data_IF_124500765163
#
_entry.id   IF_124500765163
#
_cell.length_a   1.000
_cell.length_b   1.000
_cell.length_c   1.000
_cell.angle_alpha   90.00
_cell.angle_beta   90.00
_cell.angle_gamma   90.00
#
_symmetry.space_group_name_H-M   'P 1'
#
loop_
_entity.id
_entity.type
_entity.pdbx_description
1 polymer ?
#
# COMPACT_ATOMS: atom_id res chain seq x y z
N UNK A 1 -61.41 -5.12 -1.97
CA UNK A 1 -61.69 -6.77 -1.82
C UNK A 1 -61.38 -6.84 -3.70
N UNK A 2 -61.07 -7.66 -4.03
CA UNK A 2 -60.62 -8.09 -5.71
C UNK A 2 -59.20 -9.26 -5.45
N UNK A 3 -59.25 -10.57 -5.59
CA UNK A 3 -58.83 -11.70 -5.32
C UNK A 3 -58.48 -12.18 -6.61
N UNK A 4 -57.70 -12.33 -7.52
CA UNK A 4 -56.97 -13.00 -8.42
C UNK A 4 -56.47 -13.98 -8.10
N UNK A 5 -57.13 -14.92 -8.40
CA UNK A 5 -56.61 -16.64 -8.62
C UNK A 5 -56.35 -17.24 -9.65
N UNK A 6 -55.16 -16.95 -10.61
CA UNK A 6 -54.50 -17.80 -11.43
C UNK A 6 -54.13 -18.78 -10.92
N UNK A 7 -54.75 -20.18 -11.49
CA UNK A 7 -54.55 -21.86 -11.27
C UNK A 7 -54.34 -22.39 -12.59
N UNK A 8 -53.12 -22.18 -12.57
CA UNK A 8 -52.53 -23.03 -13.87
C UNK A 8 -52.61 -24.41 -13.71
N UNK A 9 -53.47 -25.49 -13.80
CA UNK A 9 -53.04 -26.69 -13.82
C UNK A 9 -52.25 -27.01 -14.75
N UNK A 10 -51.36 -28.23 -14.34
CA UNK A 10 -50.03 -28.79 -14.92
C UNK A 10 -50.06 -30.10 -15.33
N UNK A 11 -50.65 -30.61 -16.33
CA UNK A 11 -50.80 -31.74 -16.67
C UNK A 11 -49.97 -32.58 -16.95
N UNK A 12 -50.12 -33.89 -16.26
CA UNK A 12 -49.06 -35.35 -16.12
C UNK A 12 -48.93 -36.00 -17.01
N UNK A 13 -47.81 -36.37 -17.77
CA UNK A 13 -47.89 -37.52 -18.58
C UNK A 13 -47.63 -38.62 -18.30
N UNK A 14 -48.77 -39.73 -19.10
CA UNK A 14 -49.41 -41.04 -19.03
C UNK A 14 -47.82 -41.36 -19.18
N UNK A 15 -47.67 -43.09 -18.05
CA UNK A 15 -46.32 -44.00 -18.11
C UNK A 15 -47.02 -45.28 -19.04
N UNK A 16 -46.48 -44.96 -19.88
CA UNK A 16 -46.92 -46.20 -20.70
C UNK A 16 -45.67 -47.67 -20.04
N UNK A 17 -46.69 -48.83 -20.45
CA UNK A 17 -46.27 -50.17 -19.82
C UNK A 17 -46.19 -50.84 -20.40
N UNK A 18 -44.21 -51.34 -20.93
CA UNK A 18 -43.65 -51.80 -21.74
C UNK A 18 -43.63 -53.21 -21.43
N UNK A 19 -44.05 -53.93 -22.11
CA UNK A 19 -43.82 -55.63 -21.68
C UNK A 19 -42.61 -55.85 -21.71
N UNK A 20 -42.19 -57.36 -21.30
CA UNK A 20 -40.93 -57.78 -20.54
C UNK A 20 -40.53 -58.28 -22.18
N UNK A 21 -38.99 -58.58 -21.95
CA UNK A 21 -38.24 -59.35 -22.60
C UNK A 21 -37.47 -60.02 -21.42
N UNK A 22 -37.20 -61.43 -21.10
CA UNK A 22 -35.90 -61.89 -20.41
C UNK A 22 -34.99 -62.04 -21.37
N UNK A 23 -33.82 -61.51 -20.95
CA UNK A 23 -32.78 -61.22 -21.76
C UNK A 23 -31.65 -62.38 -20.48
N UNK A 24 -31.13 -63.14 -21.12
CA UNK A 24 -29.72 -63.94 -20.55
C UNK A 24 -28.76 -63.32 -19.96
N UNK A 25 -28.58 -63.84 -18.46
CA UNK A 25 -27.36 -63.36 -17.76
C UNK A 25 -26.15 -64.28 -18.28
N UNK A 26 -25.44 -63.44 -18.94
CA UNK A 26 -24.32 -64.34 -19.66
C UNK A 26 -23.09 -63.33 -18.46
N UNK A 27 -22.01 -64.24 -18.13
CA UNK A 27 -21.55 -63.49 -16.87
C UNK A 27 -20.28 -62.90 -17.21
N UNK A 28 -20.57 -61.19 -17.48
CA UNK A 28 -19.89 -60.16 -17.54
C UNK A 28 -18.98 -60.28 -16.29
N UNK A 29 -17.37 -59.78 -16.76
CA UNK A 29 -16.31 -59.59 -15.82
C UNK A 29 -16.75 -58.08 -14.85
N UNK A 30 -16.73 -58.34 -13.85
CA UNK A 30 -17.13 -57.30 -12.96
C UNK A 30 -16.31 -56.02 -13.11
N UNK A 31 -16.77 -55.09 -13.34
CA UNK A 31 -15.88 -54.19 -13.69
C UNK A 31 -15.49 -52.87 -12.72
N UNK A 32 -16.00 -53.19 -11.71
CA UNK A 32 -15.40 -52.35 -10.77
C UNK A 32 -13.86 -52.50 -10.27
N UNK A 33 -13.36 -53.70 -10.66
CA UNK A 33 -11.97 -53.83 -10.04
C UNK A 33 -10.96 -52.78 -11.04
N UNK A 34 -11.29 -52.85 -12.29
CA UNK A 34 -10.26 -51.90 -13.37
C UNK A 34 -10.27 -50.12 -13.58
N UNK A 35 -11.92 -49.57 -12.93
CA UNK A 35 -11.84 -48.22 -12.64
C UNK A 35 -10.43 -47.87 -11.44
N UNK A 36 -10.24 -48.07 -10.05
CA UNK A 36 -9.32 -47.78 -9.19
C UNK A 36 -7.84 -47.48 -10.42
N UNK A 37 -7.55 -48.82 -10.85
CA UNK A 37 -6.09 -48.94 -11.19
C UNK A 37 -6.20 -47.88 -12.72
N UNK A 38 -7.29 -47.64 -13.59
CA UNK A 38 -7.21 -46.43 -14.33
C UNK A 38 -7.00 -44.92 -13.27
N UNK A 39 -7.87 -44.87 -12.19
CA UNK A 39 -7.56 -43.74 -11.42
C UNK A 39 -6.39 -43.39 -10.98
N UNK A 40 -5.86 -44.31 -10.64
CA UNK A 40 -4.14 -44.51 -10.11
C UNK A 40 -3.55 -43.80 -10.87
N UNK A 41 -3.53 -44.33 -12.16
CA UNK A 41 -2.90 -44.06 -13.21
C UNK A 41 -2.76 -42.92 -14.00
N UNK A 42 -3.99 -42.10 -13.86
CA UNK A 42 -4.50 -41.04 -14.19
C UNK A 42 -3.62 -39.18 -12.99
N UNK A 43 -3.91 -40.30 -11.80
CA UNK A 43 -3.39 -39.30 -10.80
C UNK A 43 -1.88 -39.17 -10.66
N UNK A 44 -1.00 -40.35 -11.27
CA UNK A 44 0.17 -40.45 -11.42
C UNK A 44 0.55 -39.80 -11.94
N UNK A 45 0.05 -39.79 -13.29
CA UNK A 45 0.16 -38.55 -14.28
C UNK A 45 -0.08 -36.97 -14.66
N UNK A 46 -1.08 -36.86 -13.84
CA UNK A 46 -1.66 -35.49 -13.21
C UNK A 46 -0.64 -35.12 -12.45
N UNK A 47 0.26 -35.92 -11.43
CA UNK A 47 1.33 -35.16 -10.48
C UNK A 47 2.47 -35.11 -11.36
N UNK A 48 2.83 -36.05 -12.43
CA UNK A 48 4.03 -35.83 -13.17
C UNK A 48 4.19 -34.72 -13.88
N UNK A 49 3.14 -34.06 -14.16
CA UNK A 49 2.76 -32.86 -15.25
C UNK A 49 2.79 -31.60 -14.63
N UNK A 50 2.18 -31.79 -13.09
CA UNK A 50 2.21 -30.42 -12.42
C UNK A 50 3.65 -29.75 -11.79
N UNK A 51 4.78 -30.61 -11.48
CA UNK A 51 5.48 -30.33 -10.71
C UNK A 51 6.65 -29.69 -11.58
N UNK A 52 6.93 -29.48 -13.03
CA UNK A 52 7.85 -28.75 -13.40
C UNK A 52 7.59 -27.34 -13.63
N UNK A 53 6.24 -26.93 -13.38
CA UNK A 53 6.20 -25.28 -13.29
C UNK A 53 5.74 -24.53 -12.21
N UNK A 54 5.69 -26.18 -10.82
CA UNK A 54 5.94 -25.28 -9.51
C UNK A 54 6.84 -24.14 -9.23
N UNK A 55 7.97 -25.31 -9.31
CA UNK A 55 9.70 -24.77 -9.32
C UNK A 55 10.03 -23.63 -10.25
N UNK A 56 9.39 -23.20 -11.58
CA UNK A 56 9.72 -22.21 -12.27
C UNK A 56 8.69 -21.05 -12.21
N UNK A 57 7.73 -20.96 -11.46
CA UNK A 57 6.95 -19.94 -10.59
C UNK A 57 7.55 -19.55 -9.35
N UNK A 58 8.21 -20.45 -8.84
CA UNK A 58 8.95 -19.88 -7.66
C UNK A 58 9.92 -19.28 -7.72
N UNK A 59 11.02 -19.77 -8.55
CA UNK A 59 12.04 -18.75 -9.23
C UNK A 59 12.05 -17.53 -9.78
N UNK A 60 10.71 -17.19 -10.10
CA UNK A 60 10.59 -15.90 -10.73
C UNK A 60 9.66 -15.04 -9.89
N UNK A 61 9.61 -15.17 -8.94
CA UNK A 61 9.15 -14.30 -7.70
C UNK A 61 10.53 -14.31 -6.81
N UNK A 62 11.06 -14.68 -6.74
CA UNK A 62 12.47 -14.48 -5.94
C UNK A 62 13.37 -13.27 -6.35
N UNK A 63 13.12 -13.69 -7.72
CA UNK A 63 14.20 -12.54 -9.05
C UNK A 63 13.55 -11.08 -8.89
N UNK A 64 12.49 -10.82 -8.63
CA UNK A 64 11.30 -9.81 -8.24
C UNK A 64 11.65 -9.20 -6.82
N UNK A 65 11.72 -9.92 -5.93
CA UNK A 65 11.96 -9.42 -4.28
C UNK A 65 13.34 -8.93 -4.77
N UNK A 66 14.20 -10.00 -5.01
CA UNK A 66 15.99 -9.69 -4.83
C UNK A 66 16.25 -8.35 -5.19
N UNK A 67 15.64 -7.78 -7.11
CA UNK A 67 15.71 -6.44 -7.26
C UNK A 67 15.51 -5.09 -6.02
N UNK A 68 14.39 -5.08 -5.26
CA UNK A 68 13.92 -4.61 -4.54
C UNK A 68 14.67 -4.51 -3.65
N UNK A 69 15.05 -5.70 -3.35
CA UNK A 69 15.84 -6.04 -1.66
C UNK A 69 17.88 -4.79 -2.05
N UNK A 70 18.23 -5.73 -3.28
CA UNK A 70 18.97 -4.82 -3.84
C UNK A 70 19.06 -3.42 -3.61
N UNK A 71 17.88 -2.40 -4.17
CA UNK A 71 18.24 -1.03 -4.21
C UNK A 71 17.37 -0.91 -2.21
N UNK A 72 16.95 -1.60 -1.70
CA UNK A 72 16.78 -0.85 -0.79
C UNK A 72 18.41 -1.31 0.30
N UNK A 73 19.03 -2.35 0.06
CA UNK A 73 20.35 -2.80 0.44
C UNK A 73 21.23 -1.62 0.11
N UNK A 74 21.09 -0.92 -0.76
CA UNK A 74 21.94 0.46 -1.43
C UNK A 74 21.84 1.51 -0.91
N UNK A 75 20.38 2.05 -0.75
CA UNK A 75 20.11 2.90 0.07
C UNK A 75 20.85 3.17 1.47
N UNK A 76 20.30 2.18 2.02
CA UNK A 76 21.10 2.03 3.39
C UNK A 76 22.28 2.18 3.41
N UNK A 77 23.09 1.45 2.61
CA UNK A 77 24.03 1.58 2.48
C UNK A 77 25.16 3.03 2.31
N UNK A 78 24.05 4.01 1.46
CA UNK A 78 24.39 5.48 1.24
C UNK A 78 23.90 6.08 2.56
N UNK A 79 22.54 5.81 3.41
CA UNK A 79 22.81 6.71 4.21
C UNK A 79 23.79 6.28 5.71
N UNK A 80 23.91 4.74 5.81
CA UNK A 80 24.94 4.72 7.28
C UNK A 80 26.30 5.79 6.54
N UNK A 81 26.89 5.64 5.12
CA UNK A 81 27.73 5.80 4.95
C UNK A 81 27.64 7.79 4.72
N UNK A 82 26.77 7.96 4.74
CA UNK A 82 26.43 10.02 4.92
C UNK A 82 26.34 9.97 6.26
N UNK A 83 25.40 8.98 7.66
CA UNK A 83 25.72 9.42 8.87
C UNK A 83 27.23 9.04 9.47
N UNK A 84 28.07 8.02 8.64
CA UNK A 84 29.55 8.30 9.19
C UNK A 84 30.06 9.57 8.68
N UNK A 85 30.11 10.03 7.38
CA UNK A 85 30.70 10.96 7.07
C UNK A 85 30.22 11.87 8.18
N UNK A 86 28.68 12.49 8.86
CA UNK A 86 28.69 13.28 9.41
C UNK A 86 29.70 13.26 10.75
N UNK A 87 29.25 12.32 11.38
CA UNK A 87 30.44 11.99 12.86
C UNK A 87 31.14 11.97 12.43
N UNK A 88 32.47 11.89 11.02
CA UNK A 88 33.96 11.66 10.84
C UNK A 88 34.28 13.62 11.07
N UNK A 89 33.24 14.33 9.85
CA UNK A 89 32.86 16.02 9.85
C UNK A 89 32.74 16.65 11.35
N UNK A 90 32.38 15.92 12.11
CA UNK A 90 31.80 16.20 13.51
C UNK A 90 33.16 16.48 14.38
N UNK A 91 33.57 15.43 14.31
CA UNK A 91 35.31 14.72 15.11
C UNK A 91 36.45 15.39 14.29
N UNK A 92 36.50 15.85 13.37
CA UNK A 92 37.44 17.02 12.16
C UNK A 92 37.12 17.76 13.16
N UNK A 93 36.09 18.48 13.11
CA UNK A 93 35.85 19.54 13.67
C UNK A 93 35.99 20.24 14.87
N UNK A 94 35.81 19.17 15.46
CA UNK A 94 36.28 19.16 17.18
C UNK A 94 37.79 19.07 17.76
N UNK A 95 38.31 18.13 16.87
CA UNK A 95 40.02 18.18 16.17
C UNK A 95 40.41 19.60 16.63
N UNK A 96 40.39 20.52 15.44
CA UNK A 96 40.49 21.59 14.94
C UNK A 96 40.29 22.69 15.78
N UNK A 97 39.10 22.41 16.80
CA UNK A 97 38.71 23.69 17.77
C UNK A 97 39.47 23.50 19.08
N UNK A 98 39.95 22.28 19.27
CA UNK A 98 41.18 21.78 20.58
C UNK A 98 42.58 22.27 20.23
N UNK A 99 42.83 22.25 18.85
CA UNK A 99 44.08 22.88 18.27
C UNK A 99 44.00 25.00 18.61
N UNK A 100 42.75 25.47 18.09
CA UNK A 100 42.72 26.66 18.41
C UNK A 100 43.05 26.89 19.94
N UNK A 101 41.99 26.32 20.43
CA UNK A 101 42.12 26.95 21.97
C UNK A 101 43.71 26.49 22.63
N UNK A 102 44.57 25.19 21.82
CA UNK A 102 45.67 25.44 22.41
C UNK A 102 46.49 26.44 21.94
N UNK A 103 46.43 27.29 21.10
CA UNK A 103 47.03 28.27 20.13
C UNK A 103 47.00 29.06 20.84
N UNK A 104 45.62 29.59 21.00
CA UNK A 104 45.36 30.52 21.98
C UNK A 104 45.14 30.64 23.55
N UNK A 105 46.07 29.03 24.38
CA UNK A 105 46.11 29.51 25.94
C UNK A 105 48.09 29.75 25.47
N UNK A 106 48.39 29.35 24.44
CA UNK A 106 49.97 29.34 23.92
C UNK A 106 50.30 30.82 23.37
N UNK A 107 49.73 31.39 23.10
CA UNK A 107 49.63 32.95 22.77
C UNK A 107 49.38 33.99 23.98
N UNK A 108 48.32 33.51 25.26
CA UNK A 108 48.10 34.01 26.37
C UNK A 108 49.42 34.06 27.00
N UNK A 109 49.81 32.81 27.00
CA UNK A 109 50.47 32.14 27.68
C UNK A 109 52.59 33.44 27.29
N UNK A 110 52.66 33.47 25.80
CA UNK A 110 53.51 34.19 25.41
C UNK A 110 53.49 35.64 26.03
N UNK A 111 51.66 36.15 25.61
CA UNK A 111 51.76 37.65 25.66
C UNK A 111 51.84 37.84 27.30
N UNK A 112 51.60 36.83 28.38
CA UNK A 112 52.12 37.51 29.20
C UNK A 112 53.76 37.28 30.30
N UNK A 113 53.96 37.21 29.32
CA UNK A 113 55.74 36.85 29.36
C UNK A 113 56.48 37.67 28.92
N UNK A 114 55.42 38.82 27.70
CA UNK A 114 56.21 39.72 27.20
C UNK A 114 55.61 41.09 27.73
N UNK A 115 54.62 41.34 28.49
CA UNK A 115 53.92 42.91 28.92
C UNK A 115 54.06 42.86 30.42
N UNK A 116 54.99 43.34 30.85
CA UNK A 116 54.80 43.98 32.15
C UNK A 116 56.26 45.28 32.24
N UNK A 117 57.28 45.18 31.66
CA UNK A 117 58.44 46.06 32.05
C UNK A 117 58.33 47.30 30.99
N UNK A 118 57.72 47.73 30.23
CA UNK A 118 57.62 48.72 28.89
C UNK A 118 57.29 49.98 29.39
N UNK A 119 56.29 49.85 30.43
CA UNK A 119 56.02 51.37 31.01
C UNK A 119 57.45 51.80 31.39
N UNK A 120 57.56 52.95 30.18
CA UNK A 120 57.49 54.40 30.56
C UNK A 120 58.75 54.85 29.71
N UNK A 121 58.93 55.02 28.42
CA UNK A 121 59.57 56.15 27.15
C UNK A 121 58.76 55.90 25.77
N UNK A 122 57.99 57.64 26.24
CA UNK A 122 57.03 58.12 25.63
C UNK A 122 57.89 58.41 24.12
N UNK A 123 57.31 57.48 22.98
CA UNK A 123 57.72 57.50 21.79
C UNK A 123 56.78 57.55 20.37
N UNK A 124 56.54 58.84 20.47
CA UNK A 124 55.69 59.47 19.21
C UNK A 124 55.95 58.55 18.02
N UNK A 125 55.42 57.21 17.90
CA UNK A 125 55.79 56.36 16.79
C UNK A 125 54.40 55.95 16.18
N UNK A 126 54.01 57.06 14.98
CA UNK A 126 53.39 57.08 13.52
C UNK A 126 52.43 55.77 13.44
N UNK A 127 51.48 55.98 13.95
CA UNK A 127 50.49 54.62 13.51
C UNK A 127 49.76 54.33 12.36
N UNK A 128 50.80 54.67 11.64
CA UNK A 128 50.31 54.22 10.02
C UNK A 128 50.20 52.56 9.09
N UNK A 129 51.12 51.63 10.32
CA UNK A 129 51.02 50.30 9.60
C UNK A 129 49.76 49.67 10.16
N UNK A 130 48.69 49.72 9.00
CA UNK A 130 47.69 49.05 9.27
C UNK A 130 47.30 47.23 9.00
N UNK A 131 47.44 46.55 10.32
CA UNK A 131 47.42 45.32 10.32
C UNK A 131 46.47 44.82 9.20
N UNK A 132 47.73 44.20 8.57
CA UNK A 132 47.53 43.22 7.58
C UNK A 132 46.86 42.06 8.33
N UNK A 133 44.97 41.64 8.59
CA UNK A 133 44.34 40.64 8.50
C UNK A 133 44.79 39.17 8.12
N UNK A 134 45.67 38.77 8.71
CA UNK A 134 46.15 37.08 8.28
C UNK A 134 45.03 36.78 7.56
N UNK A 135 45.10 36.17 5.76
CA UNK A 135 43.58 35.72 4.97
C UNK A 135 43.38 34.16 5.45
N UNK A 136 44.39 33.85 6.48
CA UNK A 136 43.62 32.47 7.43
C UNK A 136 42.57 32.88 7.89
N UNK A 137 42.65 33.76 8.97
CA UNK A 137 41.35 34.00 10.21
C UNK A 137 39.74 34.72 9.56
N UNK A 138 40.27 34.76 8.12
CA UNK A 138 39.19 35.39 7.51
C UNK A 138 38.01 34.17 6.68
N UNK A 139 39.14 32.69 6.26
CA UNK A 139 38.75 32.06 5.80
C UNK A 139 38.14 30.83 6.65
N UNK A 140 38.71 31.09 8.19
CA UNK A 140 37.94 30.38 9.35
C UNK A 140 36.82 30.43 8.96
N UNK A 141 36.69 32.12 9.83
CA UNK A 141 35.21 32.41 9.93
C UNK A 141 34.37 32.51 9.17
N UNK A 142 35.01 32.46 7.69
CA UNK A 142 33.75 32.23 6.75
C UNK A 142 33.21 30.58 6.73
N UNK A 143 34.19 29.91 6.79
CA UNK A 143 33.94 28.08 7.37
C UNK A 143 32.96 27.98 8.42
N UNK A 144 33.10 28.41 9.71
CA UNK A 144 32.28 28.85 10.55
C UNK A 144 31.03 28.98 10.45
N UNK A 145 30.92 30.09 9.62
CA UNK A 145 29.33 30.52 9.39
C UNK A 145 28.88 30.05 8.45
N UNK A 146 29.58 29.05 7.42
CA UNK A 146 28.64 27.90 6.64
C UNK A 146 28.29 26.90 7.43
N UNK A 147 28.90 26.17 8.43
CA UNK A 147 28.64 25.00 8.97
C UNK A 147 27.41 25.64 10.21
N UNK A 148 27.70 27.09 10.42
CA UNK A 148 26.62 27.32 11.26
C UNK A 148 25.65 27.23 10.45
N UNK A 149 25.17 27.74 9.51
CA UNK A 149 24.10 27.98 8.58
C UNK A 149 23.77 26.20 8.44
N UNK A 150 24.43 25.35 7.94
CA UNK A 150 23.92 23.88 7.51
C UNK A 150 23.41 23.59 8.47
N UNK A 151 23.99 23.49 10.08
CA UNK A 151 23.48 23.39 11.39
C UNK A 151 22.35 23.73 11.18
N UNK A 152 21.68 24.71 11.00
CA UNK A 152 20.61 25.78 11.38
C UNK A 152 19.13 25.12 10.33
N UNK A 153 20.29 24.48 9.03
CA UNK A 153 18.73 23.89 8.07
C UNK A 153 18.90 22.60 8.20
N UNK A 154 19.63 21.72 8.76
CA UNK A 154 19.26 20.34 9.39
C UNK A 154 18.30 20.41 10.75
N UNK A 155 18.74 21.07 11.68
CA UNK A 155 17.70 21.30 12.91
C UNK A 155 16.08 21.60 12.17
N UNK A 156 16.62 22.62 11.24
CA UNK A 156 14.87 23.52 10.55
C UNK A 156 14.28 21.69 9.88
N UNK A 157 15.40 20.89 9.02
CA UNK A 157 14.53 19.81 8.81
C UNK A 157 13.85 18.93 9.59
N UNK A 158 14.79 18.62 10.70
CA UNK A 158 14.51 17.83 11.54
C UNK A 158 13.22 17.94 12.40
N UNK A 159 13.34 19.47 12.97
CA UNK A 159 12.02 20.25 13.40
C UNK A 159 10.48 20.08 12.65
N UNK A 160 10.36 20.47 11.39
CA UNK A 160 9.74 20.07 10.25
C UNK A 160 9.31 18.88 10.66
N UNK A 161 9.78 17.87 10.68
CA UNK A 161 9.69 16.42 10.84
C UNK A 161 8.69 15.98 12.32
N UNK A 162 9.35 16.70 12.91
CA UNK A 162 9.26 16.62 14.37
C UNK A 162 7.50 17.24 14.14
N UNK A 163 7.12 18.34 13.98
CA UNK A 163 5.98 19.21 14.11
C UNK A 163 4.92 18.06 13.43
N UNK A 164 5.29 17.57 12.36
CA UNK A 164 4.35 16.75 11.56
C UNK A 164 3.98 15.12 12.51
N UNK A 165 5.04 15.10 13.44
CA UNK A 165 4.26 13.75 14.20
C UNK A 165 3.71 14.31 15.27
N UNK A 166 3.63 15.34 15.90
CA UNK A 166 3.30 16.04 17.23
C UNK A 166 1.83 16.81 16.86
N UNK A 167 1.38 17.52 16.16
CA UNK A 167 0.64 18.40 15.76
C UNK A 167 -0.66 17.74 15.18
N UNK A 168 -0.85 16.22 14.65
CA UNK A 168 -1.75 15.83 14.52
C UNK A 168 -3.12 15.58 15.52
N UNK A 169 -2.34 15.38 17.01
CA UNK A 169 -3.22 15.78 18.05
C UNK A 169 -4.51 16.31 18.01
N UNK A 170 -5.35 17.35 17.32
CA UNK A 170 -6.17 18.09 16.91
C UNK A 170 -7.17 17.24 16.70
N UNK A 171 -7.93 15.91 17.64
CA UNK A 171 -9.54 16.21 17.83
C UNK A 171 -10.45 16.46 16.75
N UNK A 172 -9.80 15.85 15.18
CA UNK A 172 -11.08 15.68 14.18
C UNK A 172 -11.72 14.58 14.60
N UNK A 173 -12.75 14.46 14.60
CA UNK A 173 -13.37 12.35 15.21
C UNK A 173 -13.59 12.90 12.91
N UNK A 174 -12.91 12.28 12.55
CA UNK A 174 -13.13 11.82 11.28
C UNK A 174 -14.29 10.74 10.90
N UNK A 175 -15.66 11.23 10.41
CA UNK A 175 -16.98 10.56 10.60
C UNK A 175 -16.09 9.56 9.46
N UNK A 176 -17.23 8.23 9.19
CA UNK A 176 -17.37 7.44 9.13
C UNK A 176 -17.93 7.84 7.15
N UNK A 177 -16.66 7.62 5.98
CA UNK A 177 -17.16 7.43 4.73
C UNK A 177 -18.66 6.56 4.39
N UNK A 178 -19.04 7.50 2.93
CA UNK A 178 -20.44 6.49 3.01
C UNK A 178 -19.89 5.34 1.77
N UNK A 179 -19.78 4.15 2.14
CA UNK A 179 -19.74 2.96 1.97
C UNK A 179 -19.26 1.61 2.74
N UNK A 180 -18.73 0.65 1.55
CA UNK A 180 -18.10 -0.56 2.38
C UNK A 180 -17.05 -1.01 1.78
N UNK A 181 -16.04 -1.63 1.98
CA UNK A 181 -14.96 -1.96 1.77
C UNK A 181 -15.10 -3.29 0.51
N UNK A 182 -14.85 -3.11 -0.83
CA UNK A 182 -14.82 -3.47 -1.94
C UNK A 182 -15.97 -3.03 -3.26
N UNK A 183 -16.84 -1.80 -2.74
CA UNK A 183 -17.27 -1.13 -4.10
C UNK A 183 -16.72 0.34 -4.08
N UNK A 184 -15.66 0.89 -5.18
CA UNK A 184 -15.08 2.13 -4.77
C UNK A 184 -14.75 2.81 -3.72
N UNK A 185 -14.70 1.79 -1.87
CA UNK A 185 -13.97 2.57 -1.05
C UNK A 185 -12.88 1.60 -0.96
N UNK A 186 -11.51 2.42 -0.70
CA UNK A 186 -10.62 2.02 -0.47
C UNK A 186 -10.13 2.66 1.13
N UNK A 187 -10.46 1.72 1.88
CA UNK A 187 -9.97 2.39 3.19
C UNK A 187 -8.64 3.14 3.18
N UNK A 188 -7.47 3.33 2.60
CA UNK A 188 -6.56 4.17 2.48
C UNK A 188 -7.03 5.48 2.07
N UNK A 189 -7.92 5.51 1.18
CA UNK A 189 -8.11 6.57 0.89
C UNK A 189 -9.12 7.54 2.09
N UNK A 190 -10.34 6.84 2.47
CA UNK A 190 -11.17 7.27 3.33
C UNK A 190 -10.23 7.70 4.46
N UNK A 191 -8.80 6.84 4.93
CA UNK A 191 -8.16 7.29 6.16
C UNK A 191 -7.49 8.52 6.29
N UNK A 192 -7.61 9.14 4.91
CA UNK A 192 -6.53 9.99 4.65
C UNK A 192 -5.33 9.50 4.55
N UNK A 193 -4.87 8.26 4.37
CA UNK A 193 -3.55 7.96 4.40
C UNK A 193 -3.18 7.30 2.41
N UNK A 194 -4.10 7.90 1.71
CA UNK A 194 -3.74 7.14 0.33
C UNK A 194 -2.85 8.13 -0.89
N UNK A 195 -2.49 9.35 -0.38
CA UNK A 195 -1.93 10.28 -0.86
C UNK A 195 -0.64 10.61 -1.50
N UNK A 196 -0.23 10.40 -0.57
CA UNK A 196 1.84 10.47 -0.26
C UNK A 196 2.41 8.94 0.36
N UNK A 197 3.97 8.77 -0.38
CA UNK A 197 4.49 8.08 0.14
C UNK A 197 4.62 7.24 1.75
N UNK A 198 4.45 9.11 2.76
CA UNK A 198 4.73 8.44 4.04
C UNK A 198 2.97 8.00 4.32
N UNK A 199 1.98 8.97 3.85
CA UNK A 199 0.97 8.71 4.60
C UNK A 199 0.85 6.78 4.11
N UNK A 200 1.02 6.43 2.99
CA UNK A 200 1.13 4.73 2.77
C UNK A 200 1.54 4.01 3.72
N UNK A 201 2.97 4.36 4.52
CA UNK A 201 4.00 4.34 5.38
C UNK A 201 3.10 4.37 6.80
N UNK A 202 2.48 5.41 7.32
CA UNK A 202 1.56 5.19 8.01
C UNK A 202 0.11 4.30 8.30
N UNK A 203 -0.32 4.42 6.91
CA UNK A 203 -1.21 2.85 6.82
C UNK A 203 -0.87 1.24 6.54
N UNK A 204 0.42 1.59 6.46
CA UNK A 204 1.53 0.56 6.97
C UNK A 204 1.37 0.08 8.46
N UNK A 205 1.93 0.78 8.77
CA UNK A 205 2.06 0.87 10.37
C UNK A 205 1.03 0.59 11.34
N UNK A 206 -0.03 1.24 10.62
CA UNK A 206 -0.86 0.86 11.42
C UNK A 206 -1.25 -0.81 10.83
N UNK A 207 -1.86 -1.02 9.91
CA UNK A 207 -1.77 -2.47 9.30
C UNK A 207 -0.76 -3.05 10.58
N UNK A 208 0.54 -3.10 10.56
CA UNK A 208 1.91 -3.38 10.68
C UNK A 208 2.36 -3.49 12.53
N UNK A 209 2.07 -2.34 13.12
CA UNK A 209 2.16 -2.15 14.11
C UNK A 209 4.26 -2.12 14.44
N UNK A 210 4.41 -0.74 13.63
CA UNK A 210 5.71 -0.63 13.54
C UNK A 210 6.05 -0.10 15.23
N UNK A 211 6.69 -0.94 16.29
CA UNK A 211 7.22 -0.90 17.36
C UNK A 211 8.96 -0.43 16.68
N UNK A 212 9.11 0.76 17.20
CA UNK A 212 10.58 1.61 16.52
C UNK A 212 11.36 0.70 17.69
N UNK A 213 12.03 -0.59 17.00
CA UNK A 213 12.83 -0.96 17.37
C UNK A 213 14.55 -0.02 16.87
N UNK A 214 15.10 0.14 17.46
CA UNK A 214 16.35 1.37 17.21
C UNK A 214 17.01 0.86 16.09
N UNK A 215 16.61 -0.98 16.09
CA UNK A 215 17.05 -1.04 14.26
C UNK A 215 16.11 -1.24 13.59
N UNK A 216 16.11 -0.26 12.30
CA UNK A 216 14.98 0.32 11.27
C UNK A 216 14.91 -0.97 10.26
N UNK A 217 14.76 -2.45 10.78
CA UNK A 217 15.09 -2.91 10.25
C UNK A 217 13.96 -3.74 9.83
N UNK A 218 13.16 -3.29 8.86
CA UNK A 218 11.41 -3.74 8.53
C UNK A 218 11.79 -5.09 7.97
N UNK A 219 11.63 -5.98 8.84
CA UNK A 219 11.10 -7.56 8.00
C UNK A 219 9.10 -6.99 7.30
N UNK A 220 8.93 -7.02 6.08
CA UNK A 220 7.38 -7.17 5.46
C UNK A 220 6.46 -8.07 6.40
N UNK A 221 7.25 -9.04 7.17
CA UNK A 221 6.62 -9.94 7.93
C UNK A 221 5.94 -9.63 9.38
N UNK A 222 6.06 -8.72 9.90
CA UNK A 222 5.64 -7.95 11.09
C UNK A 222 4.57 -7.23 10.82
N UNK A 223 4.08 -6.97 9.19
CA UNK A 223 3.30 -6.22 8.57
C UNK A 223 1.86 -6.16 8.79
N UNK A 224 1.81 -7.78 8.98
CA UNK A 224 0.01 -8.38 9.07
C UNK A 224 -0.25 -8.91 10.38
N UNK A 225 0.61 -8.99 11.21
CA UNK A 225 0.94 -9.40 12.59
C UNK A 225 -0.10 -9.13 13.15
N UNK A 226 -0.40 -7.23 13.59
CA UNK A 226 -0.95 -6.73 14.29
C UNK A 226 -2.27 -6.76 14.59
N UNK A 227 -3.09 -6.19 13.43
CA UNK A 227 -4.59 -6.64 13.71
C UNK A 227 -5.16 -8.14 13.59
N UNK A 228 -4.38 -9.01 12.58
CA UNK A 228 -4.16 -10.52 13.13
C UNK A 228 -4.01 -11.20 14.24
N UNK A 229 -3.37 -10.62 15.43
CA UNK A 229 -2.99 -11.22 16.43
C UNK A 229 -3.62 -10.40 17.76
N UNK A 230 -4.62 -9.06 17.51
CA UNK A 230 -5.19 -8.30 17.81
C UNK A 230 -6.44 -8.89 18.07
N UNK A 231 -7.00 -9.84 16.68
CA UNK A 231 -8.09 -10.81 16.36
C UNK A 231 -8.30 -11.51 17.47
N UNK A 232 -6.98 -11.91 17.14
CA UNK A 232 -7.04 -13.51 18.17
C UNK A 232 -6.90 -13.70 19.38
N UNK A 233 -5.80 -12.64 19.82
CA UNK A 233 -6.23 -12.11 21.73
C UNK A 233 -7.42 -11.91 21.97
N UNK A 234 -8.52 -10.86 20.96
CA UNK A 234 -10.02 -10.80 21.24
C UNK A 234 -10.30 -12.52 21.16
N UNK A 235 -10.24 -13.17 21.13
CA UNK A 235 -10.72 -14.20 20.36
C UNK A 235 -11.90 -13.99 19.56
N UNK A 236 -11.95 -13.71 18.51
CA UNK A 236 -12.88 -13.02 17.84
C UNK A 236 -12.41 -14.75 16.74
N UNK A 237 -13.68 -15.73 16.49
CA UNK A 237 -13.85 -16.36 15.75
C UNK A 237 -14.26 -15.68 14.28
N UNK A 238 -12.81 -15.84 13.60
CA UNK A 238 -12.87 -15.41 12.05
C UNK A 238 -13.26 -16.70 11.12
N UNK A 239 -14.08 -17.98 11.53
CA UNK A 239 -14.35 -18.32 10.74
C UNK A 239 -16.42 -17.97 10.48
N UNK A 240 -16.44 -17.41 11.19
CA UNK A 240 -17.51 -16.76 11.41
C UNK A 240 -18.13 -15.19 10.50
N UNK A 241 -18.83 -14.81 9.96
CA UNK A 241 -19.00 -13.78 9.34
C UNK A 241 -18.72 -12.60 10.61
N UNK A 242 -18.55 -11.19 10.75
CA UNK A 242 -18.18 -9.91 11.34
C UNK A 242 -19.46 -9.90 12.23
N UNK A 243 -20.18 -9.60 11.51
CA UNK A 243 -21.94 -9.04 12.34
C UNK A 243 -22.13 -10.34 12.74
N UNK A 244 -21.66 -11.73 13.28
CA UNK A 244 -22.01 -12.68 14.27
C UNK A 244 -20.71 -12.76 15.30
N UNK A 245 -19.87 -11.56 15.17
CA UNK A 245 -18.86 -11.80 16.59
C UNK A 245 -20.10 -10.22 17.56
N UNK A 246 -20.00 -11.46 18.57
CA UNK A 246 -20.20 -10.78 19.99
C UNK A 246 -19.59 -9.94 20.81
N UNK A 247 -20.58 -8.58 20.26
CA UNK A 247 -20.11 -7.45 21.03
C UNK A 247 -18.97 -6.80 21.86
N UNK A 248 -19.11 -7.70 23.21
CA UNK A 248 -17.77 -7.80 24.01
C UNK A 248 -16.54 -7.83 23.74
N UNK A 249 -16.34 -8.65 22.63
CA UNK A 249 -15.68 -8.94 21.97
C UNK A 249 -14.47 -8.41 20.54
N UNK A 250 -15.26 -7.13 20.34
CA UNK A 250 -14.92 -6.35 18.80
C UNK A 250 -14.72 -4.76 20.15
N UNK A 251 -15.85 -4.78 21.33
CA UNK A 251 -15.50 -3.39 22.20
C UNK A 251 -13.39 -4.08 22.77
N UNK A 252 -13.23 -5.28 23.20
CA UNK A 252 -11.89 -5.55 23.20
C UNK A 252 -10.78 -5.45 22.48
N UNK A 253 -11.66 -5.89 21.26
CA UNK A 253 -10.35 -5.40 20.07
C UNK A 253 -10.29 -3.85 20.39
N UNK A 254 -11.12 -3.11 19.71
CA UNK A 254 -11.08 -1.97 19.90
C UNK A 254 -10.54 -1.12 20.81
N UNK A 255 -10.65 -1.29 22.34
CA UNK A 255 -9.50 -1.14 23.27
C UNK A 255 -8.40 -1.08 23.07
N UNK A 256 -8.02 -2.23 23.14
CA UNK A 256 -6.26 -2.85 22.76
C UNK A 256 -5.53 -1.87 21.49
N UNK A 257 -6.37 -1.94 20.28
CA UNK A 257 -6.05 -0.97 18.82
C UNK A 257 -5.69 0.44 19.27
N UNK A 258 -6.94 0.83 19.80
CA UNK A 258 -6.37 2.36 20.38
C UNK A 258 -5.23 2.28 21.39
N UNK A 259 -5.49 1.20 22.12
CA UNK A 259 -3.97 1.81 22.75
C UNK A 259 -2.69 1.68 22.20
N UNK A 260 -2.75 0.60 21.17
CA UNK A 260 -1.48 0.40 20.32
C UNK A 260 -1.37 1.46 19.44
N UNK A 261 -2.32 1.83 18.90
CA UNK A 261 -1.99 3.05 17.45
C UNK A 261 -3.11 4.01 17.99
N UNK A 262 -2.53 5.39 18.92
CA UNK A 262 -3.15 6.27 18.58
C UNK A 262 -4.23 7.03 17.48
N UNK A 263 -3.61 6.94 16.83
CA UNK A 263 -4.03 7.47 15.31
C UNK A 263 -5.53 7.02 15.06
N UNK A 264 -5.62 5.57 15.48
CA UNK A 264 -7.29 4.84 15.55
C UNK A 264 -8.02 5.49 16.44
N UNK A 265 -7.56 5.81 17.30
CA UNK A 265 -8.53 7.00 18.23
C UNK A 265 -9.30 8.05 17.08
N UNK A 266 -8.91 8.59 16.53
CA UNK A 266 -9.43 9.89 15.72
C UNK A 266 -10.89 9.25 14.61
N UNK A 267 -10.71 8.16 14.60
CA UNK A 267 -11.79 7.54 13.80
C UNK A 267 -13.39 7.43 14.81
N UNK A 268 -14.10 8.01 14.30
CA UNK A 268 -16.00 7.91 14.65
C UNK A 268 -16.03 6.20 14.90
N UNK A 269 -16.41 6.49 16.33
CA UNK A 269 -16.91 4.58 16.34
C UNK A 269 -16.34 3.91 15.79
N UNK A 270 -14.59 3.94 16.21
CA UNK A 270 -13.81 3.01 15.66
C UNK A 270 -13.81 2.36 14.18
N UNK A 271 -14.21 3.29 13.12
CA UNK A 271 -14.83 2.49 11.75
C UNK A 271 -13.76 2.02 10.93
N UNK A 272 -12.28 2.38 11.15
CA UNK A 272 -11.78 2.49 10.57
C UNK A 272 -10.71 1.25 11.21
N UNK A 273 -10.67 1.16 12.41
CA UNK A 273 -10.58 -0.36 12.82
C UNK A 273 -11.60 -1.71 12.53
N UNK A 274 -12.40 -1.31 12.88
CA UNK A 274 -13.36 -2.07 12.31
C UNK A 274 -13.65 -2.69 10.75
N UNK A 275 -13.38 -1.59 9.89
CA UNK A 275 -13.08 -2.23 8.41
C UNK A 275 -11.65 -3.02 8.23
N UNK A 276 -10.39 -2.44 8.92
CA UNK A 276 -9.33 -3.14 8.72
C UNK A 276 -9.97 -4.88 9.35
N UNK A 277 -10.57 -4.90 10.20
CA UNK A 277 -10.46 -6.61 10.92
C UNK A 277 -11.33 -7.25 9.74
N UNK A 278 -12.72 -6.51 9.53
CA UNK A 278 -13.26 -6.84 8.36
C UNK A 278 -12.64 -7.29 7.49
N UNK A 279 -11.75 -6.80 6.55
CA UNK A 279 -10.63 -6.93 5.65
C UNK A 279 -9.94 -8.67 5.71
N UNK A 280 -9.44 -8.08 6.89
CA UNK A 280 -8.75 -9.36 7.65
C UNK A 280 -9.33 -10.60 7.72
N UNK A 281 -10.70 -10.73 8.45
CA UNK A 281 -11.38 -11.96 8.73
C UNK A 281 -11.89 -12.47 7.09
N UNK A 282 -12.46 -11.40 6.04
CA UNK A 282 -13.09 -11.68 4.86
C UNK A 282 -11.79 -12.38 3.97
N UNK A 283 -10.56 -11.84 4.00
CA UNK A 283 -8.88 -12.75 3.45
C UNK A 283 -9.01 -13.52 3.83
N UNK A 284 -9.04 -14.29 5.56
CA UNK A 284 -8.60 -15.56 6.00
C UNK A 284 -9.61 -16.08 5.72
N UNK A 285 -10.94 -16.04 5.79
CA UNK A 285 -12.23 -16.84 5.28
C UNK A 285 -12.14 -17.34 3.80
N UNK A 286 -11.53 -16.87 2.44
CA UNK A 286 -11.76 -16.92 1.56
C UNK A 286 -10.36 -17.92 1.26
N UNK A 287 -9.44 -17.53 2.12
CA UNK A 287 -8.61 -18.59 1.91
C UNK A 287 -8.54 -19.69 2.60
N UNK A 288 -9.57 -19.74 3.86
CA UNK A 288 -9.81 -21.04 4.46
C UNK A 288 -10.79 -22.13 3.10
N UNK A 289 -11.62 -21.05 2.91
CA UNK A 289 -12.19 -21.95 1.49
C UNK A 289 -11.77 -21.76 0.46
N UNK A 290 -10.44 -22.22 0.18
CA UNK A 290 -9.80 -21.95 -1.25
C UNK A 290 -9.14 -23.15 -0.40
N UNK A 291 -8.49 -23.54 0.71
CA UNK A 291 -8.03 -24.51 1.43
C UNK A 291 -8.87 -25.71 1.75
N UNK A 292 -10.13 -25.47 1.82
CA UNK A 292 -11.09 -26.68 2.54
C UNK A 292 -11.22 -26.42 3.69
N UNK A 293 -10.40 -25.82 4.84
CA UNK A 293 -10.60 -25.56 6.27
C UNK A 293 -11.71 -25.22 6.64
N UNK A 294 -12.27 -24.59 5.73
CA UNK A 294 -13.88 -24.50 5.97
C UNK A 294 -14.96 -24.76 4.77
N UNK A 295 -15.85 -25.10 5.03
CA UNK A 295 -16.92 -25.62 4.06
C UNK A 295 -17.42 -24.26 3.73
N UNK A 296 -17.41 -24.59 2.37
CA UNK A 296 -18.12 -23.62 1.66
C UNK A 296 -19.97 -23.47 1.97
N UNK A 297 -20.92 -22.27 2.10
CA UNK A 297 -21.67 -22.18 2.04
C UNK A 297 -22.44 -22.41 1.29
N UNK A 298 -23.44 -23.64 0.93
CA UNK A 298 -23.81 -24.14 -0.12
C UNK A 298 -24.72 -23.01 -1.07
N UNK A 299 -25.04 -21.91 -0.88
CA UNK A 299 -25.23 -20.94 -1.90
C UNK A 299 -24.02 -20.48 -2.87
N UNK A 300 -23.07 -20.89 -2.64
CA UNK A 300 -22.02 -20.94 -3.15
C UNK A 300 -21.07 -21.64 -3.91
N UNK A 301 -22.26 -23.05 -3.77
CA UNK A 301 -21.37 -24.52 -4.63
C UNK A 301 -21.53 -24.00 -6.12
N UNK A 302 -22.80 -23.50 -6.94
CA UNK A 302 -22.55 -22.66 -8.03
C UNK A 302 -21.51 -22.18 -9.03
N UNK A 303 -20.53 -21.58 -7.88
CA UNK A 303 -19.26 -21.60 -8.46
C UNK A 303 -18.65 -22.60 -8.68
N UNK A 304 -18.16 -23.43 -7.83
CA UNK A 304 -17.60 -24.73 -7.93
C UNK A 304 -18.10 -25.31 -9.02
N UNK A 305 -19.44 -25.71 -9.52
CA UNK A 305 -19.57 -26.25 -10.79
C UNK A 305 -19.46 -25.30 -12.14
N UNK A 306 -19.32 -23.89 -11.55
CA UNK A 306 -18.88 -22.97 -12.42
C UNK A 306 -17.30 -22.78 -13.26
N UNK A 307 -16.62 -23.03 -12.08
CA UNK A 307 -15.27 -22.91 -11.77
C UNK A 307 -14.61 -24.41 -12.50
N UNK A 308 -15.12 -25.46 -12.14
CA UNK A 308 -15.17 -26.71 -12.84
C UNK A 308 -15.18 -26.94 -14.30
N UNK A 309 -16.74 -26.11 -15.18
CA UNK A 309 -16.85 -25.88 -16.15
C UNK A 309 -15.85 -24.66 -17.04
N UNK A 310 -15.08 -24.01 -16.12
CA UNK A 310 -13.62 -23.41 -16.81
C UNK A 310 -12.72 -24.05 -17.33
N UNK A 311 -12.02 -24.23 -18.26
CA UNK A 311 -10.72 -24.57 -18.41
C UNK A 311 -9.75 -23.88 -18.30
N UNK A 312 -8.99 -24.59 -17.42
CA UNK A 312 -7.20 -23.22 -16.80
C UNK A 312 -6.78 -23.26 -18.18
N UNK A 313 -6.44 -24.70 -18.69
CA UNK A 313 -5.45 -24.45 -19.80
C UNK A 313 -6.29 -23.64 -20.91
N UNK A 314 -7.34 -22.92 -21.01
CA UNK A 314 -7.68 -22.45 -22.34
C UNK A 314 -7.27 -21.14 -22.06
N UNK A 315 -6.00 -20.65 -23.31
CA UNK A 315 -5.41 -19.52 -22.77
C UNK A 315 -6.42 -18.39 -22.07
N UNK A 316 -5.64 -17.30 -21.46
CA UNK A 316 -7.04 -16.38 -21.12
C UNK A 316 -6.19 -15.06 -22.13
N UNK A 317 -5.47 -15.22 -23.08
CA UNK A 317 -5.14 -14.28 -24.38
C UNK A 317 -5.74 -14.38 -25.14
N UNK A 318 -6.98 -15.27 -25.35
CA UNK A 318 -7.63 -14.50 -26.62
C UNK A 318 -9.20 -13.26 -26.27
N UNK A 319 -9.91 -13.58 -25.09
CA UNK A 319 -10.19 -12.87 -24.47
C UNK A 319 -9.96 -11.33 -23.91
N UNK A 320 -8.91 -11.36 -23.57
CA UNK A 320 -7.80 -10.20 -23.38
C UNK A 320 -7.69 -9.56 -24.68
N UNK A 321 -6.89 -10.13 -25.62
CA UNK A 321 -6.80 -9.53 -26.95
C UNK A 321 -7.89 -9.05 -27.31
N UNK A 322 -9.28 -9.69 -27.32
CA UNK A 322 -10.03 -9.29 -28.16
C UNK A 322 -11.22 -7.99 -27.58
N UNK A 323 -10.33 -8.17 -26.19
CA UNK A 323 -11.31 -7.04 -25.55
C UNK A 323 -10.42 -5.89 -25.14
N UNK A 324 -8.23 -6.24 -25.89
CA UNK A 324 -7.88 -4.99 -26.41
C UNK A 324 -8.08 -4.32 -27.56
N UNK A 325 -8.60 -5.15 -28.44
CA UNK A 325 -8.75 -4.81 -30.55
C UNK A 325 -10.29 -4.24 -29.92
N UNK A 326 -10.98 -4.86 -29.46
CA UNK A 326 -12.56 -3.99 -29.36
C UNK A 326 -12.29 -2.80 -28.66
N UNK A 327 -11.59 -2.42 -27.76
CA UNK A 327 -11.75 -1.03 -26.76
C UNK A 327 -10.11 -0.53 -27.75
N UNK A 328 -9.74 -0.71 -28.21
CA UNK A 328 -8.68 0.03 -29.56
C UNK A 328 -9.37 0.65 -30.72
N UNK A 329 -10.20 -0.33 -31.04
CA UNK A 329 -11.04 0.10 -32.15
C UNK A 329 -12.34 1.02 -31.97
N UNK A 330 -12.76 1.12 -31.02
CA UNK A 330 -13.92 1.91 -30.11
C UNK A 330 -13.52 3.21 -30.22
N UNK A 331 -12.12 3.56 -29.42
CA UNK A 331 -11.25 4.45 -29.43
C UNK A 331 -10.70 4.99 -30.44
N UNK A 332 -10.45 4.50 -31.88
CA UNK A 332 -10.66 4.84 -33.42
C UNK A 332 -11.38 4.87 -34.20
N UNK A 333 -12.76 4.34 -33.27
CA UNK A 333 -13.98 4.86 -34.10
C UNK A 333 -14.53 6.62 -33.39
N UNK A 334 -14.49 6.58 -32.34
CA UNK A 334 -14.25 7.69 -31.30
C UNK A 334 -13.90 8.70 -31.78
N UNK A 335 -12.52 8.71 -32.10
CA UNK A 335 -12.18 9.52 -32.24
C UNK A 335 -12.43 9.88 -33.94
N UNK A 336 -12.64 8.95 -35.06
CA UNK A 336 -12.94 9.39 -36.21
C UNK A 336 -14.32 10.25 -36.45
N UNK A 337 -15.23 9.93 -35.24
CA UNK A 337 -16.42 10.28 -34.69
C UNK A 337 -16.09 11.97 -34.49
N UNK A 338 -15.17 12.59 -33.70
CA UNK A 338 -14.77 13.27 -33.50
C UNK A 338 -13.70 14.74 -34.24
N UNK A 339 -13.21 13.54 -34.87
CA UNK A 339 -12.49 14.25 -36.26
C UNK A 339 -13.17 14.61 -37.60
N UNK A 340 -14.43 13.95 -37.87
CA UNK A 340 -15.40 14.60 -39.13
C UNK A 340 -15.77 16.17 -38.38
N UNK A 341 -16.36 15.93 -37.03
CA UNK A 341 -17.05 17.37 -36.60
C UNK A 341 -16.00 18.93 -36.79
N UNK A 342 -14.99 18.45 -36.41
CA UNK A 342 -13.32 19.91 -36.78
C UNK A 342 -13.54 19.56 -37.52
N UNK A 343 -13.47 18.85 -39.24
CA UNK A 343 -13.28 19.15 -40.65
C UNK A 343 -14.27 19.49 -41.04
N UNK A 344 -15.72 19.98 -40.61
CA UNK A 344 -16.64 20.28 -41.04
C UNK A 344 -16.75 21.84 -40.61
N UNK A 345 -16.55 22.29 -39.49
CA UNK A 345 -16.55 23.39 -38.87
C UNK A 345 -15.22 24.28 -39.72
N UNK A 346 -14.08 23.63 -40.46
CA UNK A 346 -12.74 24.60 -40.96
C UNK A 346 -13.50 25.05 -42.13
N UNK A 347 -14.76 24.80 -42.87
CA UNK A 347 -15.12 24.90 -44.23
C UNK A 347 -15.88 26.23 -44.32
N UNK A 348 -16.24 26.63 -42.91
CA UNK A 348 -17.48 27.55 -43.02
C UNK A 348 -16.84 28.83 -42.16
N UNK A 349 -15.60 28.80 -41.94
CA UNK A 349 -14.92 29.77 -41.24
C UNK A 349 -13.89 30.21 -41.98
N UNK A 350 -14.33 30.93 -42.89
CA UNK A 350 -13.07 31.35 -43.82
C UNK A 350 -13.61 32.97 -44.31
N UNK A 351 -14.48 33.25 -43.49
CA UNK A 351 -15.17 35.04 -43.86
C UNK A 351 -15.74 35.46 -42.55
N UNK A 352 -14.71 36.31 -42.06
CA UNK A 352 -15.41 37.70 -40.85
C UNK A 352 -15.46 36.48 -39.18
N UNK A 353 -14.79 37.64 -38.66
CA UNK A 353 -13.82 38.72 -38.28
C UNK A 353 -13.33 38.62 -36.85
N UNK A 354 -12.57 39.49 -36.48
CA UNK A 354 -12.03 39.98 -35.40
C UNK A 354 -12.42 39.84 -33.93
N UNK A 355 -11.51 39.77 -33.16
CA UNK A 355 -11.32 39.72 -31.81
C UNK A 355 -11.96 39.57 -30.73
N UNK A 356 -10.67 39.19 -29.27
CA UNK A 356 -10.93 38.97 -27.81
C UNK A 356 -11.74 38.01 -27.49
N UNK A 357 -10.91 37.99 -26.46
CA UNK A 357 -10.95 37.61 -25.09
C UNK A 357 -10.92 35.65 -24.27
N UNK A 358 -10.24 35.93 -23.73
CA UNK A 358 -9.99 34.94 -22.19
C UNK A 358 -10.68 33.97 -21.66
N UNK A 359 -10.65 32.61 -21.59
CA UNK A 359 -10.77 32.54 -20.47
C UNK A 359 -10.31 30.89 -19.98
N UNK A 360 -9.11 30.91 -19.22
CA UNK A 360 -8.88 29.47 -18.34
C UNK A 360 -10.05 28.80 -17.68
N UNK A 361 -10.00 27.44 -18.30
CA UNK A 361 -11.23 26.44 -17.46
C UNK A 361 -10.96 25.58 -17.24
N UNK A 362 -10.60 24.30 -16.78
CA UNK A 362 -10.79 22.95 -16.49
C UNK A 362 -11.63 22.33 -16.00
N UNK A 363 -11.48 21.14 -16.92
CA UNK A 363 -12.47 20.10 -16.64
C UNK A 363 -12.75 18.63 -17.23
N UNK A 364 -12.43 17.43 -16.90
CA UNK A 364 -13.36 16.91 -16.42
C UNK A 364 -13.15 15.21 -16.40
N UNK A 365 -13.06 14.51 -15.49
CA UNK A 365 -13.15 13.50 -14.78
C UNK A 365 -13.57 12.65 -15.64
N UNK A 366 -12.96 11.26 -15.84
CA UNK A 366 -13.63 9.87 -16.54
C UNK A 366 -14.23 9.19 -15.41
N UNK A 367 -15.77 9.71 -15.45
CA UNK A 367 -16.60 8.61 -14.89
C UNK A 367 -16.42 7.89 -15.26
N UNK A 368 -16.46 6.32 -14.54
CA UNK A 368 -17.18 5.04 -15.09
C UNK A 368 -17.83 4.09 -13.99
N UNK A 369 -18.93 4.46 -14.60
CA UNK A 369 -20.37 3.47 -13.85
C UNK A 369 -19.71 2.05 -13.70
N UNK A 370 -19.90 1.80 -12.56
CA UNK A 370 -19.59 0.01 -12.41
C UNK A 370 -21.78 -0.02 -11.57
N UNK A 371 -21.51 -1.41 -12.37
CA UNK A 371 -23.02 -2.16 -12.97
C UNK A 371 -23.36 -2.43 -11.27
N UNK A 372 -24.93 -2.03 -11.05
CA UNK A 372 -25.44 -1.99 -9.75
C UNK A 372 -25.67 -3.86 -9.75
N UNK A 373 -25.29 -4.49 -8.61
CA UNK A 373 -25.89 -6.39 -8.16
C UNK A 373 -26.41 -5.54 -7.07
N UNK A 374 -27.61 -5.33 -6.49
CA UNK A 374 -28.15 -5.19 -5.42
C UNK A 374 -28.50 -6.20 -4.43
N UNK A 375 -27.82 -6.45 -3.26
CA UNK A 375 -27.62 -6.76 -2.30
C UNK A 375 -28.85 -6.60 -1.10
N UNK A 376 -29.64 -6.69 -1.17
CA UNK A 376 -31.23 -6.46 0.11
C UNK A 376 -30.97 -6.94 0.83
N UNK A 377 -30.22 -6.26 2.20
CA UNK A 377 -30.01 -6.84 3.37
C UNK A 377 -31.86 -6.09 4.34
N UNK A 378 -32.32 -7.27 4.61
CA UNK A 378 -33.94 -6.92 5.34
C UNK A 378 -33.17 -6.85 6.59
N UNK A 379 -33.71 -6.00 7.50
CA UNK A 379 -33.29 -5.40 8.84
C UNK A 379 -33.85 -5.99 9.52
N UNK A 380 -33.87 -6.63 10.69
CA UNK A 380 -34.64 -7.36 11.67
C UNK A 380 -34.02 -6.51 13.31
#
# INVERSE_FOLDING_TARGET
MGSNKNTTSHTAPKRVSGRGKAVHTENQPNPAKNTSDALKTVNARIERHIDPYSDAMESKFDIIDNDKTQEIVFLRQSHDLADRKILETQAANEALQKELDEIKSAAAAAGARFGTDLTNHGGDVDAGKAQEKNPLLEELEKAQVANAALRKKVQALADKQRIHDVDSDVNENVPRAAGSAGNNFNIQNEMGLGGNANDREQYLAIMVCRVPNQDNNLTLDLVKRNMHDLTHQASINWEQPWAKTPAGAKEKLFAVARERHPILKRYENDWATEELVKQYIKNKRRHGYRKGFLERPAQYDYLKTNSAKRNPSAPRGPRIAVRRSKKVAEKKAAAKAKGKSKAKLRTKQVVEDDDESMSDEPGLSRDRGGSEEEDAYESS
#
